data_IF_758518098120
#
_entry.id   IF_758518098120
#
_cell.length_a   1.000
_cell.length_b   1.000
_cell.length_c   1.000
_cell.angle_alpha   90.00
_cell.angle_beta   90.00
_cell.angle_gamma   90.00
#
_symmetry.space_group_name_H-M   'P 1'
#
loop_
_entity.id
_entity.type
_entity.pdbx_description
1 polymer ?
#
# COMPACT_ATOMS: atom_id res chain seq x y z
N UNK A 1 2.61 30.12 -6.94
CA UNK A 1 2.89 28.80 -7.53
C UNK A 1 3.92 28.93 -8.43
N UNK A 2 5.23 28.25 -8.79
CA UNK A 2 6.15 28.64 -9.50
C UNK A 2 6.15 27.16 -10.56
N UNK A 3 6.42 27.92 -12.12
CA UNK A 3 6.83 26.60 -13.06
C UNK A 3 8.27 25.68 -12.67
N UNK A 4 8.12 24.81 -12.49
CA UNK A 4 9.14 23.74 -12.36
C UNK A 4 9.69 22.95 -13.88
N UNK A 5 10.97 23.11 -14.39
CA UNK A 5 11.58 22.69 -15.56
C UNK A 5 11.57 20.90 -15.54
N UNK A 6 11.89 20.46 -14.61
CA UNK A 6 12.44 19.42 -14.39
C UNK A 6 11.19 18.49 -14.21
N UNK A 7 10.39 18.70 -13.00
CA UNK A 7 8.60 17.90 -13.04
C UNK A 7 7.93 18.25 -14.29
N UNK A 8 8.14 19.65 -15.18
CA UNK A 8 7.14 20.26 -16.52
C UNK A 8 6.05 20.69 -16.06
N UNK A 9 5.80 20.95 -14.85
CA UNK A 9 4.56 21.09 -13.95
C UNK A 9 4.68 23.02 -13.01
N UNK A 10 3.90 23.28 -12.43
CA UNK A 10 3.67 23.96 -11.22
C UNK A 10 3.76 23.46 -10.21
N UNK A 11 4.88 23.88 -9.65
CA UNK A 11 4.23 23.56 -8.04
C UNK A 11 4.67 25.01 -7.23
N UNK A 12 4.36 24.70 -5.98
CA UNK A 12 4.09 25.97 -4.65
C UNK A 12 5.28 26.54 -4.57
N UNK A 13 5.38 27.33 -4.84
CA UNK A 13 6.30 28.58 -3.98
C UNK A 13 7.44 27.67 -2.50
N UNK A 14 8.58 28.17 -2.75
CA UNK A 14 9.35 27.06 -1.27
C UNK A 14 8.94 25.75 -1.00
N UNK A 15 8.74 24.78 -2.40
CA UNK A 15 8.60 22.83 -2.67
C UNK A 15 9.60 23.04 -3.55
N UNK A 16 10.40 22.02 -3.89
CA UNK A 16 11.82 21.63 -3.98
C UNK A 16 11.31 20.43 -5.25
N UNK A 17 12.06 20.20 -6.22
CA UNK A 17 11.72 19.03 -6.89
C UNK A 17 13.00 17.83 -6.43
N UNK A 18 12.78 16.84 -6.75
CA UNK A 18 13.62 15.99 -6.13
C UNK A 18 13.73 14.48 -7.20
N UNK A 19 14.26 13.16 -6.66
CA UNK A 19 13.87 12.07 -7.13
C UNK A 19 13.57 11.39 -5.89
N UNK A 20 13.01 10.17 -6.19
CA UNK A 20 12.18 9.10 -5.56
C UNK A 20 13.33 8.89 -4.59
N UNK A 21 14.46 8.59 -4.47
CA UNK A 21 15.35 8.39 -3.52
C UNK A 21 15.70 8.84 -2.79
N UNK A 22 16.06 10.60 -3.00
CA UNK A 22 15.76 11.36 -1.87
C UNK A 22 15.01 11.77 -0.68
N UNK A 23 13.52 11.28 -0.70
CA UNK A 23 12.66 10.52 0.10
C UNK A 23 12.31 9.65 0.66
N UNK A 24 12.87 8.58 0.31
CA UNK A 24 12.35 6.79 0.26
C UNK A 24 13.51 5.90 -0.05
N UNK A 25 13.60 5.27 0.99
CA UNK A 25 14.92 4.14 0.77
C UNK A 25 13.78 2.93 0.57
N UNK A 26 14.53 2.32 -0.53
CA UNK A 26 14.03 1.66 -1.60
C UNK A 26 15.04 0.38 -1.69
N UNK A 27 14.56 -0.66 -0.97
CA UNK A 27 15.34 -1.69 -1.37
C UNK A 27 14.68 -2.60 -2.45
N UNK A 28 15.54 -3.36 -3.21
CA UNK A 28 14.93 -4.06 -4.55
C UNK A 28 15.23 -5.53 -3.73
N UNK A 29 13.98 -6.49 -4.10
CA UNK A 29 13.79 -7.83 -3.75
C UNK A 29 14.70 -8.73 -4.34
N UNK A 30 15.00 -9.83 -4.19
CA UNK A 30 15.56 -10.63 -4.44
C UNK A 30 15.21 -12.21 -3.70
N UNK A 31 15.51 -12.84 -5.16
CA UNK A 31 14.17 -14.43 -5.23
C UNK A 31 15.28 -15.32 -4.62
N UNK A 32 15.21 -16.04 -2.85
CA UNK A 32 15.92 -16.52 -2.54
C UNK A 32 16.10 -18.29 -3.66
N UNK A 33 16.97 -19.12 -3.20
CA UNK A 33 17.16 -20.10 -3.99
C UNK A 33 15.77 -21.22 -3.51
N UNK A 34 14.90 -21.32 -4.95
CA UNK A 34 13.83 -22.20 -5.03
C UNK A 34 13.22 -23.95 -4.26
N UNK A 35 15.02 -24.43 -4.11
CA UNK A 35 14.79 -25.37 -3.08
C UNK A 35 14.46 -25.10 -1.51
N UNK A 36 14.61 -24.02 -0.94
CA UNK A 36 14.66 -22.90 -0.04
C UNK A 36 12.77 -22.56 0.52
N UNK A 37 12.07 -23.05 -0.41
CA UNK A 37 10.81 -22.66 -0.52
C UNK A 37 9.79 -23.58 -0.03
N UNK A 38 9.29 -23.30 1.28
CA UNK A 38 7.90 -24.14 1.40
C UNK A 38 6.67 -23.60 1.87
N UNK A 39 5.71 -24.04 2.21
CA UNK A 39 4.32 -23.70 3.05
C UNK A 39 4.12 -24.16 3.84
N UNK A 40 4.96 -25.17 4.92
CA UNK A 40 5.35 -25.54 6.20
C UNK A 40 5.20 -24.47 7.16
N UNK A 41 5.59 -23.72 7.03
CA UNK A 41 5.79 -22.11 7.79
C UNK A 41 7.23 -22.33 8.79
N UNK A 42 8.21 -22.96 7.96
CA UNK A 42 9.83 -23.03 7.90
C UNK A 42 10.51 -21.71 7.77
N UNK A 43 11.18 -20.96 8.53
CA UNK A 43 11.98 -19.91 8.41
C UNK A 43 10.92 -18.70 8.24
N UNK A 44 11.22 -17.81 7.33
CA UNK A 44 11.16 -16.53 7.12
C UNK A 44 9.65 -16.39 6.20
N UNK A 45 8.83 -15.43 6.26
CA UNK A 45 7.66 -15.00 5.28
C UNK A 45 8.05 -14.86 4.09
N UNK A 46 7.74 -15.07 3.00
CA UNK A 46 8.54 -14.91 1.78
C UNK A 46 7.15 -14.50 0.84
N UNK A 47 7.15 -13.18 0.62
CA UNK A 47 6.42 -12.66 -0.84
C UNK A 47 7.15 -12.76 -2.04
N UNK A 48 6.68 -13.45 -3.03
CA UNK A 48 7.37 -13.31 -4.61
C UNK A 48 7.07 -11.99 -5.83
N UNK A 49 5.84 -11.56 -5.42
CA UNK A 49 5.17 -10.47 -6.28
C UNK A 49 3.62 -10.14 -5.96
N UNK A 50 3.08 -9.57 -6.56
CA UNK A 50 1.72 -8.70 -6.67
C UNK A 50 0.85 -9.44 -6.16
N UNK A 51 0.98 -11.05 -6.75
CA UNK A 51 -0.54 -11.92 -6.46
C UNK A 51 -0.44 -12.52 -4.96
N UNK A 52 0.73 -12.22 -3.96
CA UNK A 52 0.10 -12.31 -2.95
C UNK A 52 -0.47 -11.04 -2.02
N UNK A 53 -0.15 -9.67 -2.59
CA UNK A 53 -1.23 -8.54 -2.46
C UNK A 53 -2.45 -8.51 -2.39
N UNK A 54 -2.85 -8.35 -1.18
CA UNK A 54 -4.37 -8.59 -0.31
C UNK A 54 -4.55 -6.75 -0.33
N UNK A 55 -6.12 -6.53 0.13
CA UNK A 55 -6.78 -5.59 -0.23
C UNK A 55 -5.74 -4.70 0.45
N UNK A 56 -4.47 -4.19 1.86
CA UNK A 56 -3.77 -3.99 2.04
C UNK A 56 -2.85 -4.40 2.60
N UNK A 57 -2.76 -5.94 2.95
CA UNK A 57 -1.55 -6.11 3.53
C UNK A 57 -1.71 -7.67 2.53
N UNK A 58 -0.41 -8.12 2.23
CA UNK A 58 -0.36 -9.44 1.30
C UNK A 58 -0.56 -10.58 2.34
N UNK A 59 -0.68 -11.48 1.96
CA UNK A 59 -1.60 -12.69 2.20
C UNK A 59 -0.01 -13.71 2.07
N UNK A 60 -0.17 -14.24 3.59
CA UNK A 60 1.19 -15.33 3.91
C UNK A 60 0.36 -16.89 3.01
N UNK A 61 1.19 -17.41 1.73
CA UNK A 61 1.77 -18.26 0.74
C UNK A 61 3.15 -19.43 1.64
N UNK A 62 3.75 -18.46 1.31
CA UNK A 62 4.87 -19.09 1.05
C UNK A 62 6.05 -18.59 2.09
N UNK A 63 7.19 -19.34 2.72
CA UNK A 63 8.09 -19.27 3.66
C UNK A 63 9.55 -19.79 2.70
N UNK A 64 10.53 -18.53 3.74
CA UNK A 64 11.75 -19.27 2.69
C UNK A 64 12.80 -19.73 4.19
N UNK A 65 13.56 -21.02 4.06
CA UNK A 65 14.68 -21.07 5.11
C UNK A 65 16.16 -20.15 4.49
N UNK A 66 15.86 -19.91 3.50
CA UNK A 66 17.56 -18.48 3.18
C UNK A 66 17.01 -17.85 2.62
N UNK A 67 16.29 -16.55 3.10
CA UNK A 67 15.84 -15.52 3.14
C UNK A 67 17.18 -14.44 1.87
N UNK A 68 17.03 -13.80 1.26
CA UNK A 68 17.98 -12.72 1.05
C UNK A 68 17.30 -11.49 1.40
N UNK A 69 16.56 -10.69 1.01
CA UNK A 69 15.84 -9.25 0.71
C UNK A 69 14.99 -9.29 1.73
N UNK A 70 15.02 -8.02 2.61
CA UNK A 70 14.18 -7.87 3.73
C UNK A 70 12.87 -7.24 3.78
N UNK A 71 12.03 -7.33 3.83
CA UNK A 71 10.91 -5.77 4.09
C UNK A 71 10.73 -5.56 5.80
N UNK A 72 10.72 -4.68 6.49
CA UNK A 72 10.21 -4.58 7.74
C UNK A 72 8.68 -4.16 8.46
N UNK A 73 7.95 -4.85 9.07
CA UNK A 73 6.69 -4.75 9.55
C UNK A 73 6.60 -2.92 8.93
N UNK A 74 5.43 -2.27 8.83
CA UNK A 74 4.99 -1.11 8.39
C UNK A 74 5.68 -0.90 6.68
N UNK A 75 6.57 -1.33 5.91
CA UNK A 75 7.45 -0.99 4.94
C UNK A 75 6.21 -1.03 3.74
N UNK A 76 6.04 0.33 2.94
CA UNK A 76 5.41 0.02 1.86
C UNK A 76 6.00 -0.88 0.56
N UNK A 77 5.52 -2.21 0.34
CA UNK A 77 5.33 -2.98 -0.71
C UNK A 77 5.11 -2.77 -1.92
N UNK A 78 5.81 -2.16 -3.07
CA UNK A 78 5.36 -2.30 -4.32
C UNK A 78 5.90 -3.25 -5.41
N UNK A 79 4.78 -3.61 -6.45
CA UNK A 79 5.31 -4.69 -7.38
C UNK A 79 6.05 -3.38 -8.86
N UNK A 80 7.12 -4.04 -8.73
CA UNK A 80 7.89 -3.95 -9.90
C UNK A 80 8.26 -4.44 -10.93
N UNK A 81 7.08 -5.47 -11.32
CA UNK A 81 7.12 -6.44 -12.37
C UNK A 81 5.08 -6.01 -12.45
N UNK A 82 4.51 -6.59 -13.60
CA UNK A 82 3.77 -6.88 -14.36
C UNK A 82 2.56 -7.33 -13.47
N UNK A 83 1.58 -6.63 -12.71
CA UNK A 83 1.08 -5.08 -13.38
C UNK A 83 2.46 -4.33 -11.97
N UNK A 84 3.25 -3.67 -12.91
CA UNK A 84 3.90 -2.14 -11.79
C UNK A 84 3.01 -1.36 -11.16
N UNK A 85 3.74 -1.08 -9.29
CA UNK A 85 2.93 -0.02 -8.73
C UNK A 85 1.63 -0.63 -8.20
N UNK A 86 1.40 -2.37 -8.50
CA UNK A 86 0.68 -2.68 -7.33
C UNK A 86 1.32 -2.16 -5.79
N UNK A 87 0.11 -1.79 -4.77
CA UNK A 87 1.28 -1.37 -3.65
C UNK A 87 0.05 -2.30 -2.20
N UNK A 88 1.11 -2.37 -1.57
CA UNK A 88 0.81 -3.29 -0.22
C UNK A 88 1.35 -2.84 0.80
N UNK A 89 1.26 -3.06 2.29
CA UNK A 89 1.78 -2.45 2.91
C UNK A 89 2.46 -3.97 3.72
N UNK A 90 3.61 -4.18 4.03
CA UNK A 90 4.08 -5.70 5.18
C UNK A 90 3.26 -5.43 6.56
N UNK A 91 2.52 -6.51 6.90
CA UNK A 91 2.40 -6.72 8.23
C UNK A 91 2.59 -7.39 9.22
N UNK A 92 4.14 -7.85 8.72
CA UNK A 92 5.05 -8.07 9.72
C UNK A 92 6.64 -8.40 8.31
N UNK A 93 7.58 -8.39 9.63
CA UNK A 93 8.98 -8.75 8.62
C UNK A 93 8.85 -9.70 8.10
N UNK A 94 9.39 -9.71 6.74
CA UNK A 94 9.34 -10.36 5.31
C UNK A 94 10.55 -10.61 4.44
N UNK A 95 10.89 -11.40 3.78
CA UNK A 95 11.67 -11.18 2.53
C UNK A 95 10.73 -11.04 1.27
N UNK A 96 11.42 -10.71 0.35
CA UNK A 96 10.67 -10.03 -0.39
C UNK A 96 11.54 -10.51 -1.87
N UNK A 97 10.59 -11.07 -2.94
CA UNK A 97 11.64 -12.09 -4.21
C UNK A 97 11.81 -10.48 -5.19
N UNK A 98 11.84 -11.16 -6.15
CA UNK A 98 12.79 -9.87 -7.64
C UNK A 98 11.05 -9.27 -8.29
N UNK A 99 9.73 -9.86 -7.54
CA UNK A 99 8.59 -9.11 -8.47
C UNK A 99 8.65 -7.68 -7.38
N UNK A 100 8.88 -7.82 -6.44
CA UNK A 100 8.87 -6.27 -5.22
C UNK A 100 9.59 -5.51 -5.09
N UNK A 101 9.55 -4.16 -4.38
CA UNK A 101 10.49 -3.96 -3.62
C UNK A 101 9.60 -3.21 -2.36
N UNK A 102 10.48 -2.92 -1.45
CA UNK A 102 10.62 -2.99 0.24
C UNK A 102 10.48 -0.78 0.20
N UNK A 103 9.74 -0.66 0.34
CA UNK A 103 10.15 0.81 0.52
C UNK A 103 9.85 2.08 1.71
N UNK A 104 10.60 2.54 2.51
CA UNK A 104 10.48 3.21 3.90
C UNK A 104 11.04 4.88 3.69
N UNK A 105 10.05 5.57 4.81
CA UNK A 105 10.46 6.90 4.44
C UNK A 105 11.84 7.22 4.95
N UNK A 106 12.56 7.75 4.12
CA UNK A 106 14.02 9.15 4.79
C UNK A 106 13.19 10.47 5.09
N UNK A 107 12.33 10.98 5.62
CA UNK A 107 11.76 12.26 5.92
C UNK A 107 10.88 12.35 6.91
N UNK A 108 10.65 10.62 7.27
CA UNK A 108 9.60 10.46 8.45
C UNK A 108 8.53 10.14 8.81
N UNK A 109 7.66 10.54 7.24
CA UNK A 109 6.32 10.37 6.90
C UNK A 109 6.20 9.10 6.03
N UNK A 110 6.07 8.01 6.50
CA UNK A 110 5.52 7.23 5.77
C UNK A 110 3.79 7.24 5.05
N UNK A 111 3.08 8.09 5.58
CA UNK A 111 1.57 8.04 5.34
C UNK A 111 1.96 9.02 4.15
N UNK A 112 3.34 10.25 3.75
CA UNK A 112 3.49 10.82 2.65
C UNK A 112 4.16 10.26 1.42
N UNK A 113 4.60 8.85 1.79
CA UNK A 113 5.30 8.51 0.85
C UNK A 113 4.37 7.25 0.32
N UNK A 114 3.32 5.99 1.39
CA UNK A 114 2.33 5.94 0.80
C UNK A 114 1.44 6.77 -0.26
N UNK A 115 1.28 7.97 -0.01
CA UNK A 115 0.59 8.63 -1.58
C UNK A 115 1.81 9.10 -2.48
N UNK A 116 2.43 9.25 -2.28
CA UNK A 116 3.23 9.35 -3.66
C UNK A 116 3.32 8.13 -4.69
N UNK A 117 3.64 6.99 -3.48
CA UNK A 117 3.56 5.96 -4.99
C UNK A 117 2.76 5.34 -5.19
N UNK A 118 1.47 5.65 -4.33
CA UNK A 118 0.03 5.34 -4.70
C UNK A 118 -0.38 6.70 -6.38
N UNK A 119 0.21 7.69 -6.34
CA UNK A 119 0.09 8.39 -7.40
C UNK A 119 1.03 8.19 -8.38
N UNK A 120 2.45 7.49 -8.00
CA UNK A 120 3.60 7.05 -8.95
C UNK A 120 2.25 5.77 -9.75
N UNK A 121 1.43 5.02 -9.10
CA UNK A 121 0.78 4.20 -9.58
C UNK A 121 -0.11 4.60 -10.71
N UNK A 122 -0.84 5.58 -10.50
CA UNK A 122 -1.63 6.10 -11.21
C UNK A 122 -1.10 6.58 -12.65
N UNK A 123 0.21 7.24 -12.41
CA UNK A 123 0.92 7.50 -13.73
C UNK A 123 1.21 6.10 -14.78
N UNK A 124 2.01 4.82 -14.53
CA UNK A 124 2.03 3.86 -14.35
C UNK A 124 0.83 3.41 -15.08
N UNK A 125 -0.16 3.35 -14.49
CA UNK A 125 -1.22 2.48 -15.15
C UNK A 125 -1.75 3.94 -16.31
N UNK A 126 -1.95 5.03 -16.31
CA UNK A 126 -2.15 6.13 -17.53
C UNK A 126 -1.10 5.90 -18.37
N UNK A 127 0.11 5.52 -18.39
CA UNK A 127 1.20 4.52 -19.50
C UNK A 127 0.77 3.64 -20.04
N UNK A 128 0.37 2.76 -19.00
CA UNK A 128 0.17 1.26 -19.70
C UNK A 128 -0.81 1.62 -20.99
N UNK A 129 -1.97 2.65 -20.46
CA UNK A 129 -2.87 2.48 -21.07
C UNK A 129 -2.84 3.22 -23.02
N UNK A 130 -1.96 3.75 -23.06
CA UNK A 130 -1.57 4.74 -24.16
C UNK A 130 -0.81 3.94 -24.77
N UNK A 131 -0.90 2.34 -24.69
CA UNK A 131 0.14 0.99 -25.15
C UNK A 131 1.52 0.98 -24.95
N UNK A 132 2.00 1.68 -23.66
CA UNK A 132 3.18 1.59 -23.62
C UNK A 132 3.34 0.63 -22.18
N UNK A 133 3.42 -0.87 -22.50
CA UNK A 133 3.35 -1.52 -21.63
C UNK A 133 4.49 -1.94 -21.23
N UNK A 134 4.73 -1.17 -19.38
CA UNK A 134 5.33 -1.67 -18.63
C UNK A 134 5.59 -3.03 -17.73
N UNK A 135 5.86 -3.77 -18.66
CA UNK A 135 6.38 -5.01 -18.13
C UNK A 135 7.13 -5.03 -16.61
N UNK A 136 8.26 -4.24 -16.66
CA UNK A 136 8.69 -4.01 -15.44
C UNK A 136 9.86 -2.53 -15.35
N UNK A 137 10.07 -2.27 -13.77
CA UNK A 137 10.32 -0.99 -13.52
C UNK A 137 11.60 -1.32 -13.18
N UNK A 138 13.19 -0.97 -13.76
CA UNK A 138 14.61 -1.46 -13.06
C UNK A 138 14.57 -0.40 -11.68
N UNK A 139 15.70 -0.82 -11.10
CA UNK A 139 16.36 -0.16 -9.95
C UNK A 139 16.22 1.26 -10.34
N UNK A 140 17.28 2.00 -11.24
CA UNK A 140 17.62 2.98 -11.35
C UNK A 140 16.32 3.80 -12.26
N UNK A 141 15.34 3.20 -12.92
CA UNK A 141 14.29 4.26 -13.26
C UNK A 141 13.36 4.26 -11.98
N UNK A 142 13.07 3.73 -10.83
CA UNK A 142 12.63 3.56 -9.79
C UNK A 142 12.90 4.80 -8.91
N UNK A 143 14.19 4.94 -8.58
CA UNK A 143 14.93 5.55 -7.96
C UNK A 143 14.91 6.81 -8.52
N UNK A 144 15.08 7.03 -9.75
CA UNK A 144 15.03 8.84 -10.05
C UNK A 144 13.88 9.00 -11.19
N UNK A 145 13.02 8.59 -10.49
CA UNK A 145 11.42 8.83 -10.57
C UNK A 145 11.35 10.30 -10.32
N UNK A 146 11.32 11.59 -10.92
CA UNK A 146 10.78 13.19 -10.56
C UNK A 146 9.38 12.51 -9.62
N UNK A 147 10.01 13.52 -8.47
CA UNK A 147 8.85 13.80 -7.57
C UNK A 147 8.96 14.88 -6.63
N UNK A 148 7.73 15.46 -6.26
CA UNK A 148 7.98 16.96 -5.23
C UNK A 148 8.26 16.85 -3.49
N UNK A 149 9.70 17.64 -3.69
CA UNK A 149 9.35 17.23 -2.20
C UNK A 149 8.98 18.62 -1.48
N UNK A 150 7.71 18.51 -0.56
CA UNK A 150 7.60 19.70 0.37
C UNK A 150 8.36 20.07 1.11
N UNK A 151 8.23 21.32 1.99
CA UNK A 151 9.18 21.88 3.22
C UNK A 151 8.79 20.80 4.13
N UNK A 152 9.85 20.42 5.05
CA UNK A 152 9.21 20.08 6.19
C UNK A 152 8.28 20.32 7.11
N UNK A 153 7.79 21.67 7.22
CA UNK A 153 6.85 22.58 7.71
C UNK A 153 5.48 21.65 7.33
N UNK A 154 5.56 21.68 6.10
CA UNK A 154 4.44 21.01 5.21
C UNK A 154 3.94 19.23 5.54
N UNK A 155 5.31 18.83 5.53
CA UNK A 155 5.09 17.31 5.72
C UNK A 155 4.47 17.26 7.02
N UNK A 156 4.50 17.69 7.91
CA UNK A 156 4.50 17.69 9.81
C UNK A 156 2.88 17.75 9.52
N UNK A 157 2.54 18.98 9.13
CA UNK A 157 1.14 19.16 8.68
C UNK A 157 0.73 18.46 8.06
N UNK A 158 0.80 17.37 7.38
CA UNK A 158 0.37 16.84 6.51
C UNK A 158 0.13 15.47 7.28
N UNK A 159 1.53 15.40 8.21
CA UNK A 159 1.20 14.05 9.27
C UNK A 159 0.17 14.22 10.15
N UNK A 160 0.06 15.37 10.84
CA UNK A 160 -1.47 15.78 11.76
C UNK A 160 -2.04 15.18 11.13
N UNK A 161 -2.84 15.46 10.42
CA UNK A 161 -3.71 15.13 9.59
C UNK A 161 -4.26 13.66 9.13
N UNK A 162 -2.98 13.02 8.07
CA UNK A 162 -3.18 12.01 7.59
C UNK A 162 -3.34 10.51 8.18
N UNK A 163 -1.85 10.90 9.26
CA UNK A 163 -1.33 9.50 9.87
C UNK A 163 -2.44 9.33 10.78
N UNK A 164 -3.35 9.86 11.54
CA UNK A 164 -4.87 9.16 12.00
C UNK A 164 -5.26 8.36 11.05
N UNK A 165 -5.62 8.65 10.02
CA UNK A 165 -6.87 8.06 8.83
C UNK A 165 -5.69 6.87 8.78
N UNK A 166 -4.38 7.12 8.83
CA UNK A 166 -3.67 5.68 7.88
C UNK A 166 -3.41 5.09 9.10
N UNK A 167 -3.15 5.36 10.16
CA UNK A 167 -3.34 4.16 11.36
C UNK A 167 -4.70 3.65 11.43
N UNK A 168 -6.08 4.28 11.27
CA UNK A 168 -7.22 3.71 11.10
C UNK A 168 -7.54 2.56 10.09
N UNK A 169 -7.01 2.89 9.26
CA UNK A 169 -7.31 1.96 7.80
C UNK A 169 -6.09 0.71 8.12
N UNK A 170 -4.84 0.89 8.76
CA UNK A 170 -4.04 -0.25 9.41
C UNK A 170 -4.84 -1.12 10.29
N UNK A 171 -5.23 -0.79 11.43
CA UNK A 171 -6.46 -1.43 12.33
C UNK A 171 -7.46 -1.85 11.82
N UNK A 172 -7.94 -1.41 10.52
CA UNK A 172 -9.10 -1.87 10.02
C UNK A 172 -8.29 -2.98 9.05
N UNK A 173 -7.40 -2.74 8.31
CA UNK A 173 -7.15 -3.95 7.64
C UNK A 173 -6.67 -5.36 8.54
N UNK A 174 -6.10 -5.14 10.04
CA UNK A 174 -5.77 -6.43 10.76
C UNK A 174 -7.17 -6.78 11.02
N UNK A 175 -8.40 -6.36 11.76
CA UNK A 175 -9.45 -6.88 11.92
C UNK A 175 -9.79 -7.47 10.49
N UNK A 176 -9.95 -6.96 9.50
CA UNK A 176 -10.25 -7.75 8.34
C UNK A 176 -10.04 -9.06 7.96
N UNK A 177 -8.25 -9.01 8.48
CA UNK A 177 -7.44 -10.29 8.20
C UNK A 177 -8.05 -11.45 9.06
N UNK A 178 -8.08 -10.41 10.50
CA UNK A 178 -8.58 -11.72 11.52
C UNK A 178 -10.15 -12.15 11.37
N UNK A 179 -11.05 -11.23 10.46
CA UNK A 179 -12.38 -11.88 10.26
C UNK A 179 -12.48 -12.97 9.20
N UNK A 180 -11.59 -12.61 7.95
CA UNK A 180 -11.72 -13.37 7.30
C UNK A 180 -10.67 -15.16 7.13
N UNK A 181 -9.43 -15.03 8.77
CA UNK A 181 -8.81 -16.06 9.04
C UNK A 181 -10.59 -17.16 10.20
N UNK A 182 -10.92 -16.37 10.98
CA UNK A 182 -12.18 -16.56 11.40
C UNK A 182 -13.26 -18.00 10.44
N UNK A 183 -13.81 -16.59 9.32
CA UNK A 183 -15.05 -17.35 8.35
C UNK A 183 -14.26 -18.50 7.70
N UNK A 184 -12.82 -18.32 7.14
CA UNK A 184 -11.97 -19.40 6.63
C UNK A 184 -11.76 -21.23 7.73
N UNK A 185 -11.82 -20.78 9.10
CA UNK A 185 -11.95 -21.83 10.25
C UNK A 185 -13.27 -22.52 10.58
N UNK A 186 -13.82 -21.77 10.11
CA UNK A 186 -15.44 -21.73 10.51
C UNK A 186 -16.58 -22.03 9.57
N UNK A 187 -16.30 -21.56 8.51
CA UNK A 187 -16.94 -22.66 7.34
C UNK A 187 -17.01 -23.68 6.68
N UNK A 188 -15.53 -24.66 6.94
CA UNK A 188 -15.84 -26.26 6.95
C UNK A 188 -16.57 -26.63 7.88
N UNK A 189 -16.77 -26.52 9.44
CA UNK A 189 -17.17 -26.50 10.28
C UNK A 189 -18.68 -26.53 10.30
N UNK A 190 -19.14 -25.39 9.81
CA UNK A 190 -20.49 -25.21 9.49
C UNK A 190 -21.53 -26.37 8.38
N UNK A 191 -20.43 -26.28 7.05
CA UNK A 191 -20.73 -27.15 6.10
C UNK A 191 -20.60 -28.71 6.18
N UNK A 192 -19.93 -29.02 7.52
CA UNK A 192 -19.81 -30.52 7.60
C UNK A 192 -20.93 -30.92 9.01
N UNK A 193 -22.03 -29.84 8.95
CA UNK A 193 -22.70 -30.04 10.63
C UNK A 193 -21.70 -30.17 11.61
N UNK A 194 -20.73 -29.98 12.14
CA UNK A 194 -20.13 -29.98 13.39
C UNK A 194 -20.17 -28.92 14.23
N UNK A 195 -21.11 -27.57 13.53
CA UNK A 195 -20.89 -26.55 13.81
C UNK A 195 -22.82 -25.90 13.63
N UNK A 196 -23.35 -25.60 14.53
CA UNK A 196 -24.75 -25.12 14.09
C UNK A 196 -25.06 -23.39 14.66
N UNK A 197 -25.80 -22.59 13.90
CA UNK A 197 -25.87 -21.09 14.12
C UNK A 197 -26.98 -20.75 15.05
N UNK A 198 -26.75 -20.63 15.98
CA UNK A 198 -28.09 -20.19 16.90
C UNK A 198 -28.35 -19.04 16.62
N UNK A 199 -29.93 -18.78 15.49
CA UNK A 199 -30.26 -17.73 14.62
C UNK A 199 -30.61 -16.38 15.73
N UNK A 200 -30.59 -16.61 17.20
CA UNK A 200 -30.70 -15.19 17.54
C UNK A 200 -28.97 -14.24 17.49
N UNK A 201 -27.99 -15.03 17.42
CA UNK A 201 -26.73 -14.44 17.42
C UNK A 201 -26.58 -14.38 16.07
N UNK A 202 -27.23 -15.59 15.01
CA UNK A 202 -26.90 -14.97 13.89
C UNK A 202 -27.39 -13.40 13.27
N UNK A 203 -28.82 -13.10 13.92
CA UNK A 203 -28.93 -12.24 13.50
C UNK A 203 -28.41 -10.42 14.19
N UNK A 204 -27.21 -10.72 15.30
CA UNK A 204 -26.86 -9.53 15.92
C UNK A 204 -25.49 -9.94 14.86
N UNK A 205 -24.91 -10.92 14.93
CA UNK A 205 -23.62 -10.94 14.05
C UNK A 205 -23.62 -10.43 12.27
N UNK A 206 -25.05 -10.55 11.85
CA UNK A 206 -25.29 -10.18 10.48
C UNK A 206 -24.97 -8.74 10.84
N UNK A 207 -25.72 -8.13 11.51
CA UNK A 207 -25.68 -6.64 11.28
C UNK A 207 -24.52 -5.79 12.08
N UNK A 208 -23.41 -6.97 12.36
CA UNK A 208 -22.25 -6.09 12.53
C UNK A 208 -21.37 -6.50 11.51
N UNK A 209 -21.42 -7.03 11.12
CA UNK A 209 -20.89 -7.89 9.46
C UNK A 209 -21.30 -7.02 8.45
N UNK A 210 -22.55 -6.38 8.47
CA UNK A 210 -22.81 -5.71 7.24
C UNK A 210 -22.65 -4.15 7.50
N UNK A 211 -22.15 -4.06 8.38
CA UNK A 211 -21.97 -2.69 9.29
C UNK A 211 -20.55 -2.23 9.27
N UNK A 212 -19.56 -3.36 9.28
CA UNK A 212 -18.05 -3.28 8.86
C UNK A 212 -17.56 -3.92 7.70
N UNK A 213 -18.92 -4.38 6.73
CA UNK A 213 -18.36 -3.90 5.27
C UNK A 213 -18.48 -3.17 4.54
N UNK A 214 -20.42 -2.44 4.80
CA UNK A 214 -20.27 -0.93 4.85
C UNK A 214 -19.59 -0.22 4.79
N UNK A 215 -18.87 -0.28 6.16
CA UNK A 215 -17.59 0.97 6.81
C UNK A 215 -16.67 0.47 6.03
N UNK A 216 -16.10 -0.25 5.48
CA UNK A 216 -15.00 -0.72 4.98
C UNK A 216 -15.28 -0.19 3.38
N UNK A 217 -16.31 -0.42 3.12
CA UNK A 217 -16.81 -0.17 1.44
C UNK A 217 -16.97 1.61 1.77
N UNK A 218 -17.40 2.23 2.40
CA UNK A 218 -17.48 3.47 2.51
C UNK A 218 -16.16 3.96 2.51
N UNK A 219 -14.97 3.64 3.75
CA UNK A 219 -14.24 4.22 3.95
C UNK A 219 -13.00 4.13 2.86
N UNK A 220 -13.13 2.95 2.04
CA UNK A 220 -12.16 2.70 0.49
C UNK A 220 -12.71 3.69 -0.26
N UNK A 221 -14.30 3.75 -0.50
CA UNK A 221 -14.31 5.00 -1.67
C UNK A 221 -14.80 6.67 -1.44
N UNK A 222 -15.13 6.93 -0.36
CA UNK A 222 -15.24 7.99 -0.25
C UNK A 222 -13.81 9.05 0.80
N UNK A 223 -13.09 8.24 1.26
CA UNK A 223 -12.07 9.50 1.96
C UNK A 223 -11.16 9.39 1.35
N UNK A 224 -10.86 8.83 0.11
CA UNK A 224 -9.92 9.49 -0.71
C UNK A 224 -10.57 11.16 -1.88
N UNK A 225 -11.70 10.89 -2.32
CA UNK A 225 -12.60 12.51 -2.84
C UNK A 225 -13.18 13.14 -1.91
N UNK A 226 -13.33 12.70 -0.91
CA UNK A 226 -14.03 13.53 0.36
C UNK A 226 -12.15 14.28 0.80
N UNK A 227 -11.84 13.77 1.24
CA UNK A 227 -10.32 14.13 1.40
C UNK A 227 -9.67 15.26 0.79
N UNK A 228 -9.70 14.76 -0.46
CA UNK A 228 -9.20 16.09 -1.35
C UNK A 228 -10.46 16.97 -1.74
N UNK A 229 -11.45 17.17 -1.69
CA UNK A 229 -12.45 17.81 -1.64
C UNK A 229 -12.36 18.74 -0.02
N UNK A 230 -12.71 18.24 1.03
CA UNK A 230 -11.96 18.87 1.63
C UNK A 230 -10.65 20.00 2.05
N UNK A 231 -9.74 19.02 1.96
CA UNK A 231 -8.30 20.05 1.67
C UNK A 231 -8.79 21.14 0.77
N UNK A 232 -8.93 21.06 -0.98
CA UNK A 232 -9.11 21.52 -1.63
C UNK A 232 -10.06 23.00 -1.40
N UNK A 233 -11.28 22.60 -0.63
CA UNK A 233 -11.95 23.97 -0.13
C UNK A 233 -11.46 24.70 1.12
N UNK A 234 -10.66 24.48 2.04
CA UNK A 234 -9.92 24.80 3.03
C UNK A 234 -8.65 25.66 2.49
N UNK A 235 -8.05 25.29 1.58
CA UNK A 235 -6.94 25.79 1.29
C UNK A 235 -6.54 25.71 -0.42
N UNK A 236 -6.27 27.65 -0.52
CA UNK A 236 -5.95 27.33 -2.50
C UNK A 236 -4.84 26.96 -2.82
N UNK A 237 -4.40 26.13 -1.66
CA UNK A 237 -3.08 25.36 -2.22
C UNK A 237 -3.15 24.13 -2.66
N UNK A 238 -4.51 23.54 -2.74
CA UNK A 238 -4.28 22.11 -2.80
C UNK A 238 -5.24 21.93 -4.22
N UNK A 239 -5.83 22.87 -4.92
CA UNK A 239 -6.23 22.79 -6.47
C UNK A 239 -4.60 21.88 -7.66
N UNK A 240 -3.78 21.20 -7.36
CA UNK A 240 -3.12 21.19 -8.04
C UNK A 240 -3.15 19.66 -8.38
N UNK A 241 -4.04 18.57 -6.84
CA UNK A 241 -4.31 17.37 -7.75
C UNK A 241 -5.31 16.35 -8.23
N UNK A 242 -6.01 18.33 -8.78
CA UNK A 242 -7.57 18.03 -9.58
C UNK A 242 -7.26 18.78 -11.27
N UNK A 243 -6.22 18.78 -11.75
CA UNK A 243 -6.09 19.33 -12.86
C UNK A 243 -4.48 18.05 -13.77
N UNK A 244 -4.44 17.14 -13.34
CA UNK A 244 -3.82 16.06 -14.39
C UNK A 244 -4.90 15.36 -14.91
#
# INVERSE_FOLDING_TARGET
>A
MVYNENLKRNIPEGWNDGIFADIANITMGQSPDGSSYNETGEGEIFYQGSTDFGIRFPSVRMYTTSPTRYAKQGDILMSVRAPVGAVNIANSDCCIGRGLSAIYSMIGSITYIYYVVHYLKVRFDNLNTAGTTFGSITKDELFNLPVVVPSNDMIERFEVICKPIFNKQMEIGFEIESLDKQRNELLPLLMNGQASLNYDLAYQTSFFFLNAIVRSIACSCMDFISLVRFISSRNNAFTLFSAV
#
